data_IF_553666776151
#
_entry.id   IF_553666776151
#
_cell.length_a   1.000
_cell.length_b   1.000
_cell.length_c   1.000
_cell.angle_alpha   90.00
_cell.angle_beta   90.00
_cell.angle_gamma   90.00
#
_symmetry.space_group_name_H-M   'P 1'
#
loop_
_entity.id
_entity.type
_entity.pdbx_description
1 polymer ?
#
# COMPACT_ATOMS: atom_id res chain seq x y z
N UNK A 1 -14.57 -22.50 -18.31
CA UNK A 1 -13.86 -23.96 -19.05
C UNK A 1 -12.50 -23.74 -18.42
N UNK A 2 -11.66 -23.14 -19.37
CA UNK A 2 -10.47 -22.98 -18.40
C UNK A 2 -10.41 -22.40 -16.99
N UNK A 3 -10.90 -21.09 -16.85
CA UNK A 3 -11.05 -21.03 -15.53
C UNK A 3 -11.45 -22.24 -14.37
N UNK A 4 -12.55 -22.97 -14.86
CA UNK A 4 -12.98 -23.48 -13.94
C UNK A 4 -12.19 -25.12 -13.80
N UNK A 5 -11.07 -25.21 -14.89
CA UNK A 5 -10.28 -26.39 -15.04
C UNK A 5 -9.23 -25.89 -13.97
N UNK A 6 -8.36 -24.47 -14.14
CA UNK A 6 -7.48 -24.17 -12.81
C UNK A 6 -8.25 -24.22 -11.81
N UNK A 7 -9.46 -23.68 -11.51
CA UNK A 7 -9.84 -23.63 -9.97
C UNK A 7 -9.92 -25.19 -9.59
N UNK A 8 -9.79 -26.43 -10.26
CA UNK A 8 -10.05 -27.55 -10.04
C UNK A 8 -9.06 -28.39 -9.41
N UNK A 9 -7.70 -27.98 -10.06
CA UNK A 9 -6.35 -28.14 -9.40
C UNK A 9 -5.97 -27.46 -9.47
N UNK A 10 -4.85 -28.11 -7.86
CA UNK A 10 -3.89 -26.73 -7.55
C UNK A 10 -4.08 -25.53 -7.68
N UNK A 11 -4.92 -24.34 -7.66
CA UNK A 11 -4.61 -23.53 -8.15
C UNK A 11 -3.48 -21.86 -8.13
N UNK A 12 -3.26 -22.08 -9.44
CA UNK A 12 -1.76 -20.90 -9.61
C UNK A 12 -2.46 -19.29 -9.57
N UNK A 13 -2.28 -18.44 -8.68
CA UNK A 13 -2.69 -17.76 -7.94
C UNK A 13 -2.64 -16.10 -9.80
N UNK A 14 -1.43 -16.66 -10.24
CA UNK A 14 -0.97 -15.75 -11.73
C UNK A 14 -1.94 -16.38 -12.56
N UNK A 15 -1.99 -17.48 -12.81
CA UNK A 15 -3.31 -17.70 -14.04
C UNK A 15 -4.35 -17.37 -13.80
N UNK A 16 -4.49 -17.77 -12.71
CA UNK A 16 -6.25 -17.82 -12.29
C UNK A 16 -6.62 -15.73 -12.15
N UNK A 17 -5.25 -15.05 -11.93
CA UNK A 17 -5.79 -13.36 -12.15
C UNK A 17 -5.58 -13.50 -13.68
N UNK A 18 -4.94 -13.62 -14.63
CA UNK A 18 -5.02 -13.78 -16.14
C UNK A 18 -6.36 -13.88 -16.78
N UNK A 19 -6.66 -15.22 -16.20
CA UNK A 19 -8.12 -15.82 -16.89
C UNK A 19 -8.92 -14.96 -15.81
N UNK A 20 -9.04 -14.50 -14.61
CA UNK A 20 -9.94 -13.44 -14.96
C UNK A 20 -10.15 -12.39 -15.44
N UNK A 21 -9.03 -11.80 -15.45
CA UNK A 21 -9.23 -10.56 -16.00
C UNK A 21 -9.38 -10.38 -17.38
N UNK A 22 -8.89 -11.97 -18.27
CA UNK A 22 -9.51 -11.51 -19.37
C UNK A 22 -10.83 -11.92 -19.58
N UNK A 23 -11.62 -12.79 -18.41
CA UNK A 23 -13.08 -12.89 -18.53
C UNK A 23 -13.50 -11.24 -18.12
N UNK A 24 -13.49 -10.62 -17.37
CA UNK A 24 -13.39 -9.64 -16.40
C UNK A 24 -13.55 -8.62 -18.40
N UNK A 25 -13.18 -8.33 -19.08
CA UNK A 25 -12.83 -7.66 -20.42
C UNK A 25 -13.73 -8.02 -21.24
N UNK A 26 -13.53 -8.89 -21.06
CA UNK A 26 -14.84 -9.87 -22.12
C UNK A 26 -16.19 -9.37 -21.93
N UNK A 27 -16.67 -8.64 -20.63
CA UNK A 27 -17.85 -7.82 -19.80
C UNK A 27 -18.19 -9.54 -18.79
N UNK A 28 -17.44 -10.53 -18.39
CA UNK A 28 -18.45 -11.78 -18.29
C UNK A 28 -18.08 -11.77 -16.38
N UNK A 29 -17.56 -10.84 -15.97
CA UNK A 29 -17.53 -10.63 -14.28
C UNK A 29 -18.18 -11.41 -13.71
N UNK A 30 -19.49 -11.60 -14.21
CA UNK A 30 -20.48 -12.24 -13.80
C UNK A 30 -20.57 -14.04 -13.61
N UNK A 31 -19.62 -14.48 -14.32
CA UNK A 31 -19.48 -16.03 -14.33
C UNK A 31 -19.15 -16.65 -13.01
N UNK A 32 -19.65 -17.16 -12.61
CA UNK A 32 -19.90 -18.26 -11.13
C UNK A 32 -18.34 -18.37 -10.91
N UNK A 33 -17.20 -18.56 -12.13
CA UNK A 33 -15.96 -19.08 -11.88
C UNK A 33 -15.43 -17.41 -11.09
N UNK A 34 -15.46 -16.61 -11.71
CA UNK A 34 -14.85 -15.39 -11.14
C UNK A 34 -14.97 -15.09 -9.62
N UNK A 35 -16.55 -15.02 -9.71
CA UNK A 35 -16.68 -15.61 -7.49
C UNK A 35 -15.93 -15.83 -6.94
N UNK A 36 -15.74 -16.95 -7.27
CA UNK A 36 -15.16 -18.34 -6.73
C UNK A 36 -13.70 -18.34 -6.98
N UNK A 37 -13.16 -17.28 -7.69
CA UNK A 37 -11.43 -17.22 -8.00
C UNK A 37 -11.66 -15.95 -6.90
N UNK A 38 -12.03 -15.19 -6.83
CA UNK A 38 -11.98 -13.61 -6.00
C UNK A 38 -10.63 -14.04 -5.18
N UNK A 39 -11.44 -14.88 -4.18
CA UNK A 39 -10.60 -15.35 -2.92
C UNK A 39 -8.88 -15.90 -2.97
N UNK A 40 -8.63 -16.05 -4.27
CA UNK A 40 -7.25 -16.72 -4.63
C UNK A 40 -6.92 -16.09 -5.46
N UNK A 41 -7.23 -14.66 -5.68
CA UNK A 41 -6.37 -13.34 -6.26
C UNK A 41 -5.46 -12.65 -5.68
N UNK A 42 -4.57 -12.12 -5.65
CA UNK A 42 -3.94 -10.74 -5.86
C UNK A 42 -4.50 -9.95 -4.99
N UNK A 43 -4.18 -9.00 -4.16
CA UNK A 43 -4.96 -8.02 -3.15
C UNK A 43 -5.67 -6.71 -4.51
N UNK A 44 -4.84 -6.57 -5.13
CA UNK A 44 -4.88 -5.51 -6.39
C UNK A 44 -5.89 -6.00 -7.71
N UNK A 45 -5.75 -7.15 -7.49
CA UNK A 45 -6.68 -7.77 -8.69
C UNK A 45 -8.16 -8.62 -8.49
N UNK A 46 -8.62 -8.47 -6.85
CA UNK A 46 -9.27 -8.26 -6.02
C UNK A 46 -10.12 -7.18 -6.56
N UNK A 47 -9.42 -5.81 -6.17
CA UNK A 47 -9.85 -4.56 -6.69
C UNK A 47 -10.20 -4.52 -7.78
N UNK A 48 -9.24 -5.05 -8.91
CA UNK A 48 -9.96 -4.64 -9.88
C UNK A 48 -10.61 -5.43 -10.22
N UNK A 49 -11.41 -6.53 -10.10
CA UNK A 49 -12.58 -7.59 -10.38
C UNK A 49 -13.56 -6.64 -9.54
N UNK A 50 -13.39 -5.92 -8.49
CA UNK A 50 -14.79 -5.15 -7.67
C UNK A 50 -14.69 -4.14 -8.26
N UNK A 51 -13.75 -3.19 -8.98
CA UNK A 51 -13.79 -2.31 -9.65
C UNK A 51 -14.68 -2.18 -10.93
N UNK A 52 -14.44 -3.37 -12.10
CA UNK A 52 -14.90 -3.71 -13.35
C UNK A 52 -16.45 -3.74 -13.19
N UNK A 53 -16.59 -4.67 -12.08
CA UNK A 53 -18.24 -5.27 -11.69
C UNK A 53 -18.87 -4.47 -11.01
N UNK A 54 -18.62 -3.49 -10.32
CA UNK A 54 -19.22 -2.28 -9.88
C UNK A 54 -19.38 -1.13 -10.25
N UNK A 55 -18.77 -1.26 -12.12
CA UNK A 55 -18.66 0.04 -12.88
C UNK A 55 -18.04 1.31 -12.12
N UNK A 56 -16.97 1.04 -11.05
CA UNK A 56 -16.41 1.89 -10.71
C UNK A 56 -15.25 2.75 -11.57
N UNK A 57 -15.45 3.30 -11.72
CA UNK A 57 -14.15 4.44 -12.23
C UNK A 57 -13.71 5.66 -12.15
N UNK A 58 -12.54 5.66 -12.79
CA UNK A 58 -11.60 6.30 -12.36
C UNK A 58 -11.65 7.99 -11.33
N UNK A 59 -13.27 8.49 -11.87
CA UNK A 59 -13.93 9.38 -11.49
C UNK A 59 -14.51 9.27 -10.50
N UNK A 60 -15.53 8.30 -9.87
CA UNK A 60 -15.78 7.64 -8.59
C UNK A 60 -14.99 7.73 -7.69
N UNK A 61 -13.62 6.96 -8.11
CA UNK A 61 -12.85 7.14 -6.82
C UNK A 61 -12.96 8.65 -6.22
N UNK A 62 -11.94 9.32 -7.57
CA UNK A 62 -11.78 10.53 -7.11
C UNK A 62 -12.90 11.22 -6.56
N UNK A 63 -14.04 11.10 -6.52
CA UNK A 63 -15.03 11.67 -5.59
C UNK A 63 -15.10 11.25 -4.27
N UNK A 64 -15.00 9.88 -4.20
CA UNK A 64 -15.02 9.33 -2.91
C UNK A 64 -13.93 9.90 -2.23
N UNK A 65 -12.77 9.49 -2.51
CA UNK A 65 -11.29 10.55 -2.24
C UNK A 65 -11.59 11.88 -1.50
N UNK A 66 -12.05 12.53 -2.26
CA UNK A 66 -12.37 14.03 -2.35
C UNK A 66 -13.41 13.69 -0.92
N UNK A 67 -14.46 13.38 -1.27
CA UNK A 67 -15.42 12.93 -0.18
C UNK A 67 -15.25 12.81 1.34
N UNK A 68 -13.84 11.83 1.77
CA UNK A 68 -13.24 11.48 2.36
C UNK A 68 -12.30 13.10 3.00
N UNK A 69 -11.79 13.53 2.36
CA UNK A 69 -11.19 14.65 2.88
C UNK A 69 -9.65 14.09 2.05
N UNK A 70 -9.33 12.95 1.41
CA UNK A 70 -7.97 12.60 1.40
C UNK A 70 -7.20 13.76 0.26
N UNK A 71 -7.83 13.90 -0.75
CA UNK A 71 -7.47 14.37 -1.99
C UNK A 71 -8.19 15.98 -2.09
N UNK A 72 -7.50 16.50 -3.01
CA UNK A 72 -8.50 17.60 -3.55
C UNK A 72 -9.04 17.07 -5.44
N UNK A 73 -10.24 17.98 -5.97
CA UNK A 73 -10.40 16.99 -7.18
C UNK A 73 -9.45 17.47 -8.12
N UNK A 74 -8.87 16.33 -8.50
CA UNK A 74 -8.19 16.06 -10.02
C UNK A 74 -9.21 17.08 -10.85
N UNK A 75 -7.78 17.79 -11.93
CA UNK A 75 -8.50 18.30 -13.19
C UNK A 75 -9.43 17.42 -13.66
N UNK A 76 -10.06 17.91 -14.63
CA UNK A 76 -10.84 17.36 -15.46
C UNK A 76 -10.19 16.57 -16.55
N UNK A 77 -8.88 17.17 -17.27
CA UNK A 77 -7.86 16.70 -18.02
C UNK A 77 -7.14 15.44 -17.29
N UNK A 78 -7.20 15.22 -16.38
CA UNK A 78 -6.62 13.97 -15.17
C UNK A 78 -7.94 13.19 -16.01
N UNK A 79 -8.85 13.48 -15.29
CA UNK A 79 -10.07 12.48 -15.17
C UNK A 79 -10.17 12.17 -16.56
N UNK A 80 -10.28 12.92 -17.90
CA UNK A 80 -9.94 12.29 -19.00
C UNK A 80 -9.36 11.29 -19.59
N UNK A 81 -7.74 11.53 -19.05
CA UNK A 81 -6.67 10.54 -19.50
C UNK A 81 -7.08 9.54 -18.36
N UNK A 82 -7.33 9.30 -17.33
CA UNK A 82 -7.00 8.32 -16.81
C UNK A 82 -8.56 7.37 -16.98
N UNK A 83 -9.89 7.97 -17.36
CA UNK A 83 -10.93 7.69 -17.84
C UNK A 83 -10.22 6.85 -19.60
N UNK A 84 -9.65 7.16 -20.00
CA UNK A 84 -9.17 6.64 -21.60
C UNK A 84 -7.83 5.46 -21.33
N UNK A 85 -7.18 5.54 -20.39
CA UNK A 85 -6.11 4.82 -19.71
C UNK A 85 -6.60 3.71 -18.90
N UNK A 86 -7.44 3.86 -18.21
CA UNK A 86 -8.49 2.57 -17.67
C UNK A 86 -9.04 1.79 -18.89
N UNK A 87 -9.30 2.12 -19.95
CA UNK A 87 -10.21 1.19 -20.82
C UNK A 87 -9.13 0.88 -21.56
N UNK A 88 -7.92 1.04 -21.84
CA UNK A 88 -6.98 0.66 -22.46
C UNK A 88 -6.43 -0.38 -21.73
N UNK A 89 -5.72 -0.50 -20.53
CA UNK A 89 -5.05 -1.09 -19.12
C UNK A 89 -5.57 -0.41 -17.64
N UNK A 90 -6.87 -1.27 -17.42
CA UNK A 90 -7.62 -0.81 -15.88
C UNK A 90 -6.88 -1.01 -15.04
N UNK A 91 -6.28 -0.52 -14.31
CA UNK A 91 -5.06 -0.67 -12.74
C UNK A 91 -5.37 0.10 -11.48
N UNK A 92 -6.56 -0.39 -10.68
CA UNK A 92 -6.82 0.31 -9.42
C UNK A 92 -5.57 0.90 -8.46
N UNK A 93 -4.59 -0.32 -8.61
CA UNK A 93 -3.00 0.39 -8.20
C UNK A 93 -2.54 1.58 -9.20
N UNK A 94 -2.30 1.75 -9.95
CA UNK A 94 -1.95 2.97 -10.79
C UNK A 94 -3.03 4.21 -10.85
N UNK A 95 -4.38 4.15 -10.39
CA UNK A 95 -5.41 5.04 -10.42
C UNK A 95 -4.89 5.33 -8.66
N UNK A 96 -4.73 4.82 -8.07
CA UNK A 96 -4.37 5.15 -5.90
C UNK A 96 -3.53 5.50 -6.39
N UNK A 97 -2.36 5.20 -7.05
CA UNK A 97 -1.05 5.78 -6.60
C UNK A 97 -0.81 7.11 -7.08
N UNK A 98 -1.52 7.25 -8.45
CA UNK A 98 -1.51 8.66 -9.31
C UNK A 98 -2.03 9.58 -8.34
N UNK A 99 -3.60 9.43 -7.89
CA UNK A 99 -4.48 9.97 -7.10
C UNK A 99 -3.79 10.62 -6.05
N UNK A 100 -2.94 9.52 -5.29
CA UNK A 100 -2.36 9.92 -3.82
C UNK A 100 -0.89 10.38 -3.73
N UNK A 101 -0.54 10.88 -5.19
CA UNK A 101 1.02 11.02 -5.34
C UNK A 101 2.00 11.58 -4.68
N UNK A 102 0.87 13.01 -3.99
CA UNK A 102 1.19 14.09 -2.76
C UNK A 102 1.47 13.45 -1.59
N UNK A 103 0.79 12.23 -1.09
CA UNK A 103 0.43 11.84 0.18
C UNK A 103 0.84 10.04 0.26
N UNK A 104 1.49 9.63 -0.96
CA UNK A 104 2.21 8.40 -0.85
C UNK A 104 3.96 8.54 -1.19
N UNK A 105 4.50 7.60 -0.05
CA UNK A 105 5.91 7.19 -0.37
C UNK A 105 5.79 5.89 -0.30
N UNK A 106 6.81 5.57 -0.98
CA UNK A 106 7.37 4.15 -1.71
C UNK A 106 8.85 4.14 -1.24
N UNK A 107 9.14 2.86 -0.22
CA UNK A 107 10.96 2.22 0.06
C UNK A 107 10.05 0.58 0.19
N UNK A 108 11.85 0.30 -0.53
CA UNK A 108 12.54 -0.69 -0.21
C UNK A 108 12.29 -0.95 1.91
N UNK A 109 11.75 -2.26 1.80
CA UNK A 109 12.32 -2.46 3.46
C UNK A 109 13.43 -3.21 3.66
N UNK A 110 14.23 -3.55 2.79
CA UNK A 110 15.33 -4.02 2.54
C UNK A 110 16.36 -2.97 2.56
N UNK A 111 17.68 -2.97 2.93
CA UNK A 111 18.22 -1.32 2.38
C UNK A 111 20.06 -2.64 2.67
N UNK A 112 21.07 -1.30 3.06
CA UNK A 112 22.06 -1.71 3.51
C UNK A 112 22.88 -2.33 4.23
N UNK A 113 23.73 -2.82 4.85
CA UNK A 113 24.00 -3.45 6.61
C UNK A 113 23.82 -2.20 7.19
N UNK A 114 23.78 -1.00 7.34
CA UNK A 114 23.46 -0.62 7.92
C UNK A 114 21.96 0.41 7.83
N UNK A 115 20.80 0.33 8.75
CA UNK A 115 19.57 0.77 8.37
C UNK A 115 19.22 2.24 8.72
N UNK A 116 19.52 3.14 7.93
CA UNK A 116 19.23 4.70 8.68
C UNK A 116 17.32 5.07 8.30
N UNK A 117 16.92 4.75 9.94
CA UNK A 117 15.81 5.19 10.36
C UNK A 117 15.46 6.39 10.26
N UNK A 118 16.42 7.66 10.32
CA UNK A 118 16.50 8.96 10.31
C UNK A 118 16.05 9.17 8.79
N UNK A 119 16.43 8.67 7.89
CA UNK A 119 16.25 8.67 6.44
C UNK A 119 14.60 8.06 6.14
N UNK A 120 14.02 7.43 6.60
CA UNK A 120 13.22 6.85 6.29
C UNK A 120 12.07 7.37 7.39
N UNK A 121 11.98 7.92 8.69
CA UNK A 121 11.32 8.93 9.24
C UNK A 121 11.00 9.99 8.08
N UNK A 122 12.37 10.40 7.65
CA UNK A 122 12.11 12.12 7.21
C UNK A 122 11.54 11.74 5.58
N UNK A 123 11.26 10.77 5.09
CA UNK A 123 10.14 9.79 3.71
C UNK A 123 8.62 10.76 4.17
N UNK A 124 8.72 9.52 5.18
CA UNK A 124 7.36 9.43 5.59
C UNK A 124 6.67 10.71 5.98
N UNK A 125 7.59 11.84 6.75
CA UNK A 125 7.52 13.00 7.18
C UNK A 125 6.88 13.86 5.70
N UNK A 126 7.72 13.64 4.89
CA UNK A 126 7.63 14.27 3.25
C UNK A 126 5.55 14.13 3.23
N UNK A 127 5.43 12.65 3.15
CA UNK A 127 3.91 12.19 2.18
C UNK A 127 3.07 13.12 3.11
N UNK A 128 3.34 14.34 4.41
CA UNK A 128 2.44 14.36 5.05
C UNK A 128 2.37 16.16 4.80
N UNK A 129 2.25 16.27 3.76
CA UNK A 129 2.12 17.90 3.11
C UNK A 129 2.54 18.65 4.43
N UNK A 130 3.25 18.79 5.21
CA UNK A 130 3.59 19.43 6.45
C UNK A 130 2.60 19.38 7.49
N UNK A 131 1.95 18.52 7.98
CA UNK A 131 1.31 17.23 8.94
C UNK A 131 2.39 17.04 10.05
N UNK A 132 3.53 16.92 9.21
CA UNK A 132 4.62 16.17 10.36
C UNK A 132 5.82 17.17 9.88
N UNK A 133 6.08 18.30 10.68
CA UNK A 133 7.29 19.01 10.25
C UNK A 133 8.41 18.45 11.61
N UNK A 134 9.68 17.67 10.76
CA UNK A 134 10.40 17.68 11.66
C UNK A 134 11.93 18.85 11.59
N UNK A 135 11.88 18.66 12.98
CA UNK A 135 12.89 20.38 13.36
C UNK A 135 14.33 18.85 13.98
N UNK A 136 14.35 17.76 14.01
CA UNK A 136 15.52 16.99 14.04
C UNK A 136 15.07 15.77 14.39
N UNK A 137 15.91 14.85 13.83
CA UNK A 137 15.89 12.92 13.93
C UNK A 137 17.55 12.28 13.86
N UNK A 138 17.35 11.80 15.58
CA UNK A 138 18.70 11.12 15.35
C UNK A 138 18.31 10.05 16.05
N UNK A 139 18.98 9.14 15.43
CA UNK A 139 18.99 7.38 15.63
C UNK A 139 20.76 7.01 16.58
N UNK A 140 20.30 6.10 17.53
CA UNK A 140 21.47 5.21 18.23
C UNK A 140 21.16 3.74 18.43
N UNK A 141 22.83 2.98 18.36
CA UNK A 141 22.36 1.80 18.68
C UNK A 141 22.73 1.28 19.88
N UNK A 142 21.86 1.10 20.74
CA UNK A 142 21.63 1.01 22.42
C UNK A 142 20.76 -0.14 22.58
N UNK A 143 21.83 -1.34 23.59
CA UNK A 143 21.07 -2.83 23.94
C UNK A 143 20.59 -3.53 22.83
N UNK A 144 20.78 -3.13 21.44
CA UNK A 144 20.66 -4.28 20.35
C UNK A 144 19.51 -3.68 20.31
N UNK A 145 19.39 -2.61 20.06
CA UNK A 145 17.87 -1.79 19.03
C UNK A 145 18.50 -0.79 18.96
N UNK A 146 17.72 -0.28 17.74
CA UNK A 146 17.82 0.82 17.06
C UNK A 146 16.71 2.40 17.72
N UNK A 147 17.21 3.08 18.61
CA UNK A 147 16.87 4.17 19.44
C UNK A 147 16.68 5.41 18.37
N UNK A 148 15.40 5.50 18.50
CA UNK A 148 15.52 6.79 17.42
C UNK A 148 14.80 8.38 18.38
N UNK A 149 14.90 9.33 17.60
CA UNK A 149 14.38 10.58 18.64
C UNK A 149 14.23 11.25 17.49
N UNK A 150 12.73 12.46 17.37
CA UNK A 150 11.78 12.66 16.73
C UNK A 150 11.97 14.08 17.72
N UNK A 151 11.80 15.42 17.01
CA UNK A 151 11.28 16.74 17.74
C UNK A 151 10.35 17.36 16.30
N UNK A 152 9.26 17.52 17.14
CA UNK A 152 8.51 18.03 16.27
C UNK A 152 7.31 18.77 16.75
N UNK A 153 7.10 20.32 16.31
CA UNK A 153 6.48 21.18 17.44
C UNK A 153 6.85 21.78 18.88
N UNK A 154 8.52 21.63 18.87
CA UNK A 154 9.51 21.75 20.27
C UNK A 154 9.14 20.24 21.33
N UNK A 155 8.57 19.20 20.58
CA UNK A 155 8.10 18.07 21.59
C UNK A 155 9.05 17.10 20.80
N UNK A 156 9.55 16.27 22.27
CA UNK A 156 10.84 14.96 21.89
C UNK A 156 10.00 14.16 22.33
N UNK A 157 10.11 12.83 20.91
CA UNK A 157 9.44 11.88 20.70
C UNK A 157 10.65 10.85 20.54
N UNK A 158 10.56 9.99 21.37
CA UNK A 158 11.46 9.08 21.57
C UNK A 158 10.92 7.30 21.16
N UNK A 159 11.63 6.90 20.31
CA UNK A 159 10.91 4.96 20.03
C UNK A 159 12.18 4.36 19.74
N UNK A 160 12.28 3.06 19.64
CA UNK A 160 12.73 1.78 19.43
C UNK A 160 12.33 1.11 18.80
N UNK A 161 13.17 0.36 17.39
CA UNK A 161 12.78 -0.16 16.10
C UNK A 161 13.95 -1.37 17.18
N UNK A 162 13.35 -2.97 16.03
CA UNK A 162 14.02 -4.34 16.56
C UNK A 162 15.51 -4.56 15.22
N UNK A 163 16.27 -4.48 15.78
CA UNK A 163 17.26 -5.08 14.71
C UNK A 163 17.28 -5.97 14.25
N UNK A 164 16.57 -5.80 12.67
CA UNK A 164 16.03 -7.25 12.14
C UNK A 164 17.33 -7.88 10.65
N UNK A 165 18.27 -7.59 11.13
CA UNK A 165 19.43 -7.49 10.01
C UNK A 165 19.19 -6.34 8.99
N UNK A 166 19.24 -6.87 7.52
CA UNK A 166 18.95 -5.41 7.03
C UNK A 166 17.62 -5.31 6.38
N UNK A 167 16.81 -5.44 7.27
CA UNK A 167 14.82 -4.98 7.16
C UNK A 167 14.60 -3.96 8.13
N UNK A 168 13.76 -3.03 7.89
CA UNK A 168 13.35 -1.99 8.10
C UNK A 168 12.63 -2.56 9.65
N UNK A 169 11.89 -2.56 11.07
CA UNK A 169 11.14 -2.69 11.26
C UNK A 169 10.06 -1.30 11.50
N UNK A 170 9.36 -1.74 10.53
CA UNK A 170 8.77 -0.58 9.83
C UNK A 170 7.37 -0.13 10.50
N UNK A 171 6.20 -1.28 11.16
CA UNK A 171 5.76 -1.23 12.50
C UNK A 171 6.21 -0.15 13.49
N UNK A 172 7.07 -0.68 14.32
CA UNK A 172 7.94 0.68 15.29
C UNK A 172 7.33 1.93 15.03
N UNK A 173 8.12 2.31 13.22
CA UNK A 173 8.13 3.34 13.06
C UNK A 173 6.70 4.34 12.58
N UNK A 174 5.76 3.26 11.84
CA UNK A 174 4.67 3.80 11.80
C UNK A 174 3.38 3.90 12.92
N UNK A 175 3.59 3.13 14.15
CA UNK A 175 3.22 3.41 15.48
C UNK A 175 3.82 4.35 16.10
N UNK A 176 5.08 4.89 16.38
CA UNK A 176 5.29 6.36 16.50
C UNK A 176 5.00 7.32 15.80
N UNK A 177 5.21 7.40 14.77
CA UNK A 177 4.72 8.68 14.28
C UNK A 177 3.45 8.35 14.01
N UNK A 178 2.14 7.83 13.75
CA UNK A 178 0.97 7.53 14.18
C UNK A 178 0.48 8.18 15.48
N UNK A 179 1.12 7.84 16.77
CA UNK A 179 1.25 8.54 17.83
C UNK A 179 1.67 10.21 18.11
N UNK A 180 2.40 10.56 16.73
CA UNK A 180 3.17 12.41 17.06
C UNK A 180 1.68 12.64 15.92
N UNK A 181 1.10 12.25 15.39
CA UNK A 181 0.19 12.86 14.19
C UNK A 181 -1.59 12.77 14.33
N UNK A 182 -2.12 11.57 15.05
CA UNK A 182 -3.01 11.52 15.98
C UNK A 182 -3.98 12.27 16.45
N UNK A 183 -3.42 13.81 16.95
CA UNK A 183 -4.36 15.11 17.18
C UNK A 183 -4.76 15.46 15.85
N UNK A 184 -4.33 15.14 14.98
CA UNK A 184 -4.41 15.82 13.35
C UNK A 184 -5.89 15.38 12.63
N UNK A 185 -5.97 14.35 13.08
CA UNK A 185 -7.09 13.10 12.73
C UNK A 185 -7.32 12.32 11.64
N UNK A 186 -5.49 12.40 10.91
CA UNK A 186 -5.05 11.11 10.26
C UNK A 186 -4.20 10.40 10.70
N UNK A 187 -3.45 9.72 9.82
CA UNK A 187 -2.79 8.66 10.24
C UNK A 187 -2.02 7.59 9.04
N UNK A 188 -0.95 7.23 8.91
CA UNK A 188 -0.07 6.46 7.89
C UNK A 188 -0.89 5.24 8.22
N UNK A 189 -1.30 4.51 6.37
CA UNK A 189 -1.75 3.69 6.12
C UNK A 189 -0.57 2.85 4.99
N UNK A 190 -0.40 2.00 5.69
CA UNK A 190 0.45 0.87 4.86
C UNK A 190 -0.43 0.01 3.68
N UNK A 191 -0.05 0.21 2.32
CA UNK A 191 -0.74 -0.62 1.38
C UNK A 191 0.17 -1.80 1.11
N UNK A 192 -0.57 -2.88 0.65
CA UNK A 192 -0.25 -4.32 0.75
C UNK A 192 0.45 -4.35 -1.25
N UNK A 193 1.47 -4.30 -1.51
CA UNK A 193 2.60 -4.22 -2.73
C UNK A 193 2.98 -5.50 -3.25
N UNK A 194 2.41 -6.48 -2.65
CA UNK A 194 2.75 -8.33 -2.76
C UNK A 194 3.91 -8.34 -2.86
N UNK A 195 5.16 -7.60 -2.39
CA UNK A 195 6.85 -7.81 -2.62
C UNK A 195 7.41 -7.38 -1.34
N UNK A 196 8.76 -6.42 -1.23
CA UNK A 196 9.72 -6.13 -0.44
C UNK A 196 9.23 -4.94 -0.55
N UNK A 197 9.08 -4.15 -1.79
CA UNK A 197 8.78 -2.44 -1.24
C UNK A 197 7.19 -2.34 -0.51
N UNK A 198 7.60 -1.57 0.63
CA UNK A 198 6.54 -0.82 1.34
C UNK A 198 5.93 0.37 0.55
N UNK A 199 4.40 0.86 0.65
CA UNK A 199 3.75 1.78 0.38
C UNK A 199 3.26 1.94 1.55
N UNK A 200 3.17 3.73 1.49
CA UNK A 200 2.84 4.38 2.69
C UNK A 200 1.79 5.13 1.89
N UNK A 201 0.85 5.77 2.89
CA UNK A 201 -0.38 6.70 2.71
C UNK A 201 -0.38 7.37 4.02
N UNK A 202 -0.57 8.59 3.91
CA UNK A 202 -0.77 9.35 5.02
C UNK A 202 -2.05 10.04 4.96
N UNK A 203 -3.45 10.22 5.62
CA UNK A 203 -4.54 9.96 5.14
C UNK A 203 -5.39 10.42 6.44
N UNK A 204 -6.70 11.30 6.17
CA UNK A 204 -7.32 11.25 7.73
C UNK A 204 -7.76 9.77 7.80
N UNK A 205 -8.63 9.69 8.58
CA UNK A 205 -8.68 8.11 9.44
C UNK A 205 -10.36 7.94 8.59
N UNK A 206 -10.96 8.80 8.26
CA UNK A 206 -12.02 8.32 7.18
C UNK A 206 -11.16 7.54 5.97
N UNK A 207 -9.89 7.74 5.17
CA UNK A 207 -9.82 6.86 4.21
C UNK A 207 -9.72 5.50 4.48
N UNK A 208 -9.76 4.67 5.75
CA UNK A 208 -9.93 3.25 5.99
C UNK A 208 -11.29 3.35 5.65
N UNK A 209 -11.79 3.69 5.67
CA UNK A 209 -13.54 3.64 5.12
C UNK A 209 -13.91 3.58 3.52
N UNK A 210 -13.60 4.15 3.41
CA UNK A 210 -13.25 4.74 1.46
C UNK A 210 -12.17 3.59 0.83
N UNK A 211 -11.14 3.31 2.09
CA UNK A 211 -10.32 1.89 1.15
C UNK A 211 -10.97 0.70 1.29
N UNK A 212 -11.67 0.02 1.97
CA UNK A 212 -12.64 -0.75 2.32
C UNK A 212 -13.93 -1.22 1.22
N UNK A 213 -14.48 0.36 1.19
CA UNK A 213 -15.50 0.58 0.12
C UNK A 213 -14.95 0.48 -1.42
N UNK A 214 -13.79 0.60 -1.74
CA UNK A 214 -13.16 0.36 -3.19
C UNK A 214 -11.99 -0.60 -3.02
N UNK A 215 -12.28 -1.42 -1.48
CA UNK A 215 -11.23 -2.34 -1.88
C UNK A 215 -10.01 -2.41 -2.36
N UNK A 216 -8.85 -1.24 -1.74
CA UNK A 216 -7.53 -0.73 -1.80
C UNK A 216 -7.08 -1.35 -0.50
N UNK A 217 -5.81 -2.31 -0.79
CA UNK A 217 -5.80 -3.57 -0.15
C UNK A 217 -4.57 -2.54 0.78
N UNK A 218 -5.32 -2.26 2.42
CA UNK A 218 -3.99 -1.90 3.16
C UNK A 218 -3.57 -3.06 3.66
N UNK A 219 -2.13 -2.74 4.07
CA UNK A 219 -1.61 -4.06 4.93
C UNK A 219 -2.55 -4.45 6.04
N UNK A 220 -2.47 -5.30 6.80
CA UNK A 220 -3.24 -5.70 7.80
C UNK A 220 -1.96 -5.50 9.47
N UNK A 221 -0.86 -5.77 8.79
CA UNK A 221 0.81 -6.14 9.73
C UNK A 221 1.97 -5.15 8.76
N UNK A 222 1.97 -4.49 8.85
CA UNK A 222 3.34 -3.74 8.12
C UNK A 222 4.51 -4.06 8.23
N UNK A 223 4.74 -5.41 8.53
CA UNK A 223 6.15 -6.19 8.65
C UNK A 223 5.55 -7.39 7.67
N UNK A 224 4.37 -7.49 7.25
CA UNK A 224 3.97 -8.63 6.18
C UNK A 224 4.96 -8.67 4.74
N UNK A 225 5.57 -7.11 4.71
CA UNK A 225 6.15 -7.10 3.10
C UNK A 225 7.71 -7.42 3.11
N UNK A 226 8.60 -7.42 4.82
CA UNK A 226 9.61 -7.87 5.02
C UNK A 226 9.79 -9.29 5.27
N UNK A 227 8.97 -10.37 6.16
CA UNK A 227 8.41 -11.33 5.87
C UNK A 227 8.75 -11.94 4.57
N UNK A 228 7.98 -11.69 3.86
CA UNK A 228 7.85 -11.63 2.48
C UNK A 228 9.14 -11.67 1.49
N UNK A 229 9.47 -10.55 1.89
CA UNK A 229 11.03 -10.83 1.09
C UNK A 229 11.86 -11.59 2.05
N UNK A 230 11.98 -11.72 3.51
CA UNK A 230 12.92 -12.75 3.89
C UNK A 230 12.94 -14.06 3.33
N UNK A 231 11.36 -14.40 3.44
CA UNK A 231 11.28 -15.63 3.17
C UNK A 231 11.48 -16.28 1.43
N UNK A 232 11.46 -14.67 0.45
CA UNK A 232 11.73 -15.32 -0.88
C UNK A 232 13.41 -15.27 -1.11
N UNK A 233 14.29 -15.02 -0.38
CA UNK A 233 15.39 -14.96 -0.31
C UNK A 233 16.09 -16.14 0.36
N UNK A 234 15.40 -16.97 1.40
CA UNK A 234 15.83 -18.08 1.52
C UNK A 234 15.28 -18.98 0.56
N UNK A 235 14.57 -19.12 -0.03
CA UNK A 235 14.10 -19.50 -1.44
C UNK A 235 15.43 -19.40 -2.24
N UNK A 236 15.43 -18.39 -2.69
CA UNK A 236 16.56 -18.64 -3.41
C UNK A 236 18.00 -19.00 -2.84
N UNK A 237 18.42 -18.87 -1.80
CA UNK A 237 19.74 -18.82 -1.30
C UNK A 237 19.57 -20.84 -1.31
N UNK A 238 18.38 -21.41 -0.85
CA UNK A 238 18.74 -22.37 -0.72
C UNK A 238 18.74 -23.37 -2.13
N UNK A 239 18.77 -23.03 -3.28
CA UNK A 239 18.26 -23.71 -4.75
C UNK A 239 19.88 -23.93 -5.17
N UNK A 240 20.73 -22.79 -5.09
CA UNK A 240 22.06 -22.36 -4.82
C UNK A 240 22.90 -23.67 -4.78
#
# INVERSE_FOLDING_TARGET
>A
AALEAELGEEPRPSVVGVLVRALVAQGRADARGVERAVPLLDPWDRALVHWLHGGITPQAVAEKLVGAGVIAMPSAAWLEEAAAEWQTDPSPFGVIAHLLEDHLTGFDTESSLELDYRWLVEELARCTAGALELEGVSQRVENGRVEIELIHEGQVTGFSAQIRGDWYDVPAVLDALNGVVAARGARFFPLQTGDQLVMVVYAPTAFAEVAALLHIPLEGDANEAASRGAAYEREVIAKE
#
